data_IF_567062805113
#
_entry.id   IF_567062805113
#
_cell.length_a   1.000
_cell.length_b   1.000
_cell.length_c   1.000
_cell.angle_alpha   90.00
_cell.angle_beta   90.00
_cell.angle_gamma   90.00
#
_symmetry.space_group_name_H-M   'P 1'
#
loop_
_entity.id
_entity.type
_entity.pdbx_description
1 polymer ?
#
# COMPACT_ATOMS: atom_id res chain seq x y z
N UNK A 1 -24.10 -25.39 -7.17
CA UNK A 1 -23.59 -24.12 -6.54
C UNK A 1 -22.73 -23.07 -7.65
N UNK A 2 -23.36 -21.60 -7.53
CA UNK A 2 -22.31 -21.15 -8.43
C UNK A 2 -20.74 -20.58 -7.86
N UNK A 3 -19.94 -21.21 -8.87
CA UNK A 3 -18.36 -20.70 -8.42
C UNK A 3 -18.85 -19.49 -8.37
N UNK A 4 -17.87 -18.70 -7.86
CA UNK A 4 -17.07 -17.35 -7.73
C UNK A 4 -15.47 -17.53 -7.47
N UNK A 5 -15.17 -16.12 -8.40
CA UNK A 5 -13.79 -15.76 -8.73
C UNK A 5 -13.21 -15.42 -8.15
N UNK A 6 -12.20 -14.99 -7.01
CA UNK A 6 -11.38 -13.90 -6.91
C UNK A 6 -10.87 -13.24 -7.86
N UNK A 7 -10.44 -12.01 -8.34
CA UNK A 7 -9.85 -10.94 -9.12
C UNK A 7 -8.55 -10.87 -8.72
N UNK A 8 -8.54 -10.70 -7.40
CA UNK A 8 -7.17 -9.77 -6.75
C UNK A 8 -7.56 -10.08 -5.40
N UNK A 9 -6.83 -9.91 -4.13
CA UNK A 9 -6.52 -9.67 -2.67
C UNK A 9 -6.29 -8.60 -2.40
N UNK A 10 -6.46 -8.35 -0.85
CA UNK A 10 -6.27 -7.44 0.34
C UNK A 10 -5.20 -8.20 0.71
N UNK A 11 -4.26 -7.12 1.59
CA UNK A 11 -3.33 -7.50 2.91
C UNK A 11 -4.25 -8.05 3.91
N UNK A 12 -4.14 -8.79 4.74
CA UNK A 12 -4.86 -9.57 5.96
C UNK A 12 -5.58 -8.41 6.90
N UNK A 13 -4.83 -6.99 7.25
CA UNK A 13 -5.17 -5.94 7.78
C UNK A 13 -6.09 -5.48 7.09
N UNK A 14 -5.87 -5.09 5.84
CA UNK A 14 -6.67 -4.25 4.68
C UNK A 14 -8.56 -4.41 4.70
N UNK A 15 -9.06 -3.53 4.79
CA UNK A 15 -10.61 -4.13 4.28
C UNK A 15 -10.70 -3.20 3.29
N UNK A 16 -11.79 -3.06 2.62
CA UNK A 16 -12.33 -2.86 1.74
C UNK A 16 -12.79 -3.64 0.67
N UNK A 17 -13.11 -3.35 -0.40
CA UNK A 17 -14.18 -3.48 -1.66
C UNK A 17 -13.32 -4.75 -2.70
N UNK A 18 -13.59 -5.81 -2.51
CA UNK A 18 -13.18 -6.74 -3.26
C UNK A 18 -14.08 -7.13 -4.76
N UNK A 19 -13.55 -7.51 -5.80
CA UNK A 19 -14.44 -7.95 -6.78
C UNK A 19 -14.17 -9.49 -6.87
N UNK A 20 -15.25 -10.15 -7.24
CA UNK A 20 -15.58 -11.13 -7.92
C UNK A 20 -16.13 -11.29 -9.33
N UNK A 21 -15.66 -12.66 -9.79
CA UNK A 21 -15.89 -12.89 -11.27
C UNK A 21 -17.11 -14.03 -10.65
N UNK A 22 -17.96 -14.10 -11.59
CA UNK A 22 -19.38 -15.13 -11.74
C UNK A 22 -19.20 -16.31 -12.85
N UNK A 23 -18.10 -16.09 -13.44
CA UNK A 23 -17.56 -16.66 -14.17
C UNK A 23 -15.99 -17.09 -14.46
N UNK A 24 -15.69 -18.10 -15.60
CA UNK A 24 -14.25 -17.96 -15.43
C UNK A 24 -14.23 -17.09 -16.56
N UNK A 25 -14.66 -17.01 -17.54
CA UNK A 25 -14.24 -15.58 -18.70
C UNK A 25 -13.71 -14.71 -18.45
N UNK A 26 -15.31 -13.99 -17.80
CA UNK A 26 -15.54 -13.08 -16.95
C UNK A 26 -13.67 -12.74 -15.46
N UNK A 27 -13.36 -13.66 -15.39
CA UNK A 27 -12.01 -13.80 -14.21
C UNK A 27 -10.78 -13.53 -14.84
N UNK A 28 -10.78 -14.40 -16.32
CA UNK A 28 -9.93 -14.36 -16.84
C UNK A 28 -9.51 -12.11 -17.52
N UNK A 29 -10.71 -12.06 -17.91
CA UNK A 29 -10.79 -10.62 -18.44
C UNK A 29 -10.53 -9.34 -17.42
N UNK A 30 -11.14 -9.59 -16.41
CA UNK A 30 -10.88 -8.93 -14.69
C UNK A 30 -9.15 -8.83 -14.57
N UNK A 31 -8.81 -9.96 -14.19
CA UNK A 31 -7.39 -10.21 -14.03
C UNK A 31 -6.67 -9.39 -14.77
N UNK A 32 -6.98 -9.68 -15.69
CA UNK A 32 -6.26 -8.91 -17.01
C UNK A 32 -6.18 -7.49 -16.58
N UNK A 33 -7.17 -6.92 -16.46
CA UNK A 33 -7.03 -5.75 -16.01
C UNK A 33 -6.51 -4.64 -14.99
N UNK A 34 -6.47 -5.38 -13.86
CA UNK A 34 -5.20 -5.73 -12.81
C UNK A 34 -3.67 -5.76 -13.35
N UNK A 35 -3.54 -7.12 -13.87
CA UNK A 35 -2.15 -6.99 -14.75
C UNK A 35 -2.00 -5.97 -15.30
N UNK A 36 -2.84 -5.14 -16.32
CA UNK A 36 -2.22 -4.10 -17.14
C UNK A 36 -2.38 -3.08 -16.58
N UNK A 37 -2.34 -2.94 -15.06
CA UNK A 37 -2.85 -1.77 -14.20
C UNK A 37 -3.74 -0.78 -14.90
N UNK A 38 -4.77 -1.41 -15.62
CA UNK A 38 -6.32 -0.27 -16.07
C UNK A 38 -7.20 -0.05 -14.59
N UNK A 39 -7.00 -1.21 -13.40
CA UNK A 39 -7.67 -0.63 -12.62
C UNK A 39 -7.73 0.75 -11.60
N UNK A 40 -8.80 1.30 -11.88
CA UNK A 40 -7.93 2.69 -10.54
C UNK A 40 -8.35 1.91 -9.52
N UNK A 41 -7.54 2.35 -8.45
CA UNK A 41 -7.77 1.87 -6.89
C UNK A 41 -7.36 3.08 -5.99
N UNK A 42 -8.33 3.06 -4.95
CA UNK A 42 -7.86 4.13 -3.98
C UNK A 42 -7.92 3.23 -2.67
N UNK A 43 -7.07 3.93 -2.10
CA UNK A 43 -7.16 3.34 -0.53
C UNK A 43 -6.91 4.68 0.82
N UNK A 44 -7.27 4.41 1.75
CA UNK A 44 -7.23 5.34 2.77
C UNK A 44 -6.47 4.78 3.60
N UNK A 45 -5.52 5.36 4.38
CA UNK A 45 -4.87 5.25 5.50
C UNK A 45 -4.40 6.39 6.31
N UNK A 46 -4.41 6.10 7.40
CA UNK A 46 -3.36 6.73 8.73
C UNK A 46 -2.28 6.38 8.60
N UNK A 47 -1.29 7.55 9.03
CA UNK A 47 0.02 7.36 9.04
C UNK A 47 0.65 7.43 10.45
N UNK A 48 1.34 6.85 11.08
CA UNK A 48 2.06 7.56 12.24
C UNK A 48 2.91 8.59 11.94
N UNK A 49 2.75 9.55 13.01
CA UNK A 49 3.96 10.66 12.77
C UNK A 49 5.29 10.03 13.35
N UNK A 50 6.58 10.37 12.98
CA UNK A 50 7.61 10.12 12.28
C UNK A 50 8.67 11.21 12.37
N UNK A 51 9.44 10.94 13.43
CA UNK A 51 10.56 12.44 13.76
C UNK A 51 11.19 12.34 12.04
N UNK A 52 11.27 11.41 11.14
CA UNK A 52 12.28 11.07 10.15
C UNK A 52 11.76 11.65 9.73
N UNK A 53 10.53 11.34 9.22
CA UNK A 53 9.30 11.48 7.78
C UNK A 53 9.39 12.67 7.13
N UNK A 54 9.37 12.43 6.37
CA UNK A 54 8.33 13.48 5.39
C UNK A 54 7.69 14.72 5.94
N UNK A 55 8.15 15.72 5.76
CA UNK A 55 7.54 17.26 6.38
C UNK A 55 6.00 17.28 5.31
N UNK A 56 5.15 16.87 5.63
CA UNK A 56 4.07 16.75 5.36
C UNK A 56 2.65 17.53 5.65
N UNK A 57 1.79 18.12 4.91
CA UNK A 57 1.23 19.36 4.48
C UNK A 57 -0.50 18.68 4.26
N UNK A 58 -1.64 18.86 4.83
CA UNK A 58 -2.80 19.04 3.80
C UNK A 58 -2.43 19.33 2.40
N UNK A 59 -3.17 18.60 1.59
CA UNK A 59 -3.02 19.12 0.37
C UNK A 59 -1.74 18.62 -0.45
N UNK A 60 -1.15 18.46 0.14
CA UNK A 60 0.24 17.65 -0.66
C UNK A 60 -0.09 16.92 -1.42
N UNK A 61 0.58 16.89 -2.78
CA UNK A 61 0.54 15.54 -3.47
C UNK A 61 1.85 14.93 -3.81
N UNK A 62 1.87 13.76 -4.25
CA UNK A 62 3.17 13.54 -5.09
C UNK A 62 3.23 11.80 -5.32
N UNK A 63 4.67 11.56 -5.60
CA UNK A 63 4.82 10.03 -6.51
C UNK A 63 5.44 9.38 -5.01
N UNK A 64 5.32 8.00 -5.16
CA UNK A 64 6.46 7.17 -4.52
C UNK A 64 6.75 6.04 -5.25
N UNK A 65 8.17 6.29 -6.13
CA UNK A 65 8.42 5.13 -6.97
C UNK A 65 9.52 4.49 -6.48
N UNK A 66 9.55 3.86 -5.68
CA UNK A 66 10.84 2.74 -5.15
C UNK A 66 10.22 1.05 -5.31
N UNK A 67 11.47 0.48 -5.76
CA UNK A 67 11.43 -0.73 -6.21
C UNK A 67 11.04 -1.56 -4.93
N UNK A 68 10.61 -2.38 -5.33
CA UNK A 68 9.83 -3.81 -3.84
C UNK A 68 10.64 -5.12 -4.49
N UNK A 69 11.56 -5.95 -3.25
CA UNK A 69 11.50 -7.81 -3.39
C UNK A 69 11.02 -7.96 -2.11
N UNK A 70 11.15 -9.46 -2.12
CA UNK A 70 10.48 -10.08 -1.52
C UNK A 70 11.85 -9.95 -0.42
N UNK A 71 11.70 -9.99 1.41
CA UNK A 71 13.06 -10.16 1.57
C UNK A 71 12.81 -11.24 2.43
N UNK A 72 13.58 -12.04 2.38
CA UNK A 72 13.97 -13.86 2.49
C UNK A 72 14.42 -14.09 3.67
N UNK A 73 14.93 -12.98 3.97
CA UNK A 73 15.56 -13.19 5.24
C UNK A 73 14.26 -13.10 6.65
N UNK A 74 13.65 -12.07 6.27
CA UNK A 74 12.62 -11.74 7.05
C UNK A 74 10.76 -11.81 6.69
N UNK A 75 10.91 -12.97 5.86
CA UNK A 75 9.67 -13.41 5.68
C UNK A 75 8.38 -12.98 6.71
N UNK A 76 7.22 -12.49 6.17
CA UNK A 76 6.55 -12.65 5.14
C UNK A 76 7.01 -11.01 4.23
N UNK A 77 7.93 -10.30 5.23
CA UNK A 77 8.42 -8.69 5.25
C UNK A 77 8.77 -8.83 3.38
N UNK A 78 8.53 -7.52 3.08
CA UNK A 78 8.92 -7.01 1.42
C UNK A 78 10.18 -5.57 1.79
N UNK A 79 11.07 -5.61 1.20
CA UNK A 79 12.07 -4.49 1.47
C UNK A 79 12.20 -3.39 0.05
N UNK A 80 12.51 -2.28 0.17
CA UNK A 80 12.59 -1.42 -0.65
C UNK A 80 14.30 -2.13 -1.64
N UNK A 81 14.39 -1.78 -3.02
CA UNK A 81 15.43 -3.29 -3.43
C UNK A 81 15.62 -2.28 -4.76
N UNK A 82 16.53 -1.31 -5.02
CA UNK A 82 17.13 -0.77 -6.37
C UNK A 82 17.78 -1.60 -7.40
N UNK A 83 18.01 -2.93 -7.06
CA UNK A 83 19.16 -3.62 -7.83
C UNK A 83 17.68 -5.21 -8.48
N UNK A 84 17.04 -5.50 -7.38
CA UNK A 84 16.04 -6.85 -7.56
C UNK A 84 14.99 -6.37 -7.48
N UNK A 85 14.30 -5.17 -6.92
CA UNK A 85 13.20 -5.11 -6.74
C UNK A 85 12.71 -4.35 -8.31
N UNK A 86 11.41 -4.98 -8.02
CA UNK A 86 10.35 -4.53 -9.06
C UNK A 86 9.56 -3.53 -8.77
N UNK A 87 9.32 -2.66 -10.85
CA UNK A 87 9.16 -1.21 -10.09
C UNK A 87 7.44 -1.26 -9.19
N UNK A 88 7.81 0.02 -8.78
CA UNK A 88 6.27 0.19 -7.64
C UNK A 88 6.41 1.43 -7.67
N UNK A 89 4.72 1.43 -7.98
CA UNK A 89 4.36 3.58 -8.21
C UNK A 89 3.21 3.11 -7.23
N UNK A 90 3.21 4.30 -6.50
CA UNK A 90 2.12 4.98 -5.83
C UNK A 90 2.10 6.51 -5.49
N UNK A 91 0.80 6.98 -6.19
CA UNK A 91 0.60 8.49 -6.31
C UNK A 91 -0.34 8.44 -4.91
N UNK A 92 0.23 10.08 -4.11
CA UNK A 92 -0.51 10.07 -2.78
C UNK A 92 -1.12 11.42 -2.52
N UNK A 93 -2.48 11.57 -1.84
CA UNK A 93 -2.89 12.53 -1.54
C UNK A 93 -2.80 12.84 -0.23
N UNK A 94 -2.06 13.56 0.58
CA UNK A 94 -2.72 14.12 2.60
C UNK A 94 -3.87 14.99 2.34
N UNK A 95 -4.95 14.03 2.73
CA UNK A 95 -6.15 15.04 3.40
C UNK A 95 -6.45 15.51 5.20
N UNK A 96 -5.49 15.20 5.32
CA UNK A 96 -5.53 15.63 7.31
C UNK A 96 -4.27 15.28 7.63
N UNK A 97 -4.11 16.51 8.55
CA UNK A 97 -2.79 16.02 10.19
C UNK A 97 -3.61 16.57 10.77
N UNK A 98 -3.74 15.49 11.86
CA UNK A 98 -4.38 15.24 13.38
C UNK A 98 -3.26 15.86 14.03
N UNK A 99 -4.00 17.12 15.04
CA UNK A 99 -3.15 17.33 16.24
C UNK A 99 -2.21 16.15 16.96
N UNK A 100 -2.62 15.17 16.88
CA UNK A 100 -1.70 14.03 17.68
C UNK A 100 -0.42 14.14 16.46
N UNK A 101 -0.38 14.57 15.41
CA UNK A 101 0.69 14.21 13.98
C UNK A 101 0.60 13.54 13.23
N UNK A 102 -0.45 12.38 13.31
CA UNK A 102 -0.88 11.68 12.23
C UNK A 102 -1.09 12.38 11.66
N UNK A 103 -1.13 11.30 10.17
CA UNK A 103 -1.21 11.48 8.62
C UNK A 103 -2.69 11.29 7.67
N UNK A 104 -3.63 11.46 7.54
CA UNK A 104 -4.55 11.09 6.63
C UNK A 104 -4.65 11.08 5.47
N UNK A 105 -4.30 10.06 4.73
CA UNK A 105 -3.71 9.75 3.21
C UNK A 105 -4.15 8.86 2.45
N UNK A 106 -4.73 9.84 1.23
CA UNK A 106 -5.29 8.74 0.20
C UNK A 106 -4.13 8.07 -0.85
N UNK A 107 -4.15 6.81 -1.09
CA UNK A 107 -3.07 6.26 -2.01
C UNK A 107 -3.93 6.02 -3.16
N UNK A 108 -3.30 5.80 -4.23
CA UNK A 108 -3.39 5.54 -5.57
C UNK A 108 -2.37 5.01 -6.35
N UNK A 109 -2.05 3.72 -6.14
CA UNK A 109 -0.97 2.44 -6.44
C UNK A 109 -1.40 2.34 -8.01
N UNK A 110 -0.32 2.80 -8.66
CA UNK A 110 -0.21 2.30 -9.92
C UNK A 110 0.36 1.10 -10.48
N UNK A 111 0.40 0.38 -9.36
CA UNK A 111 1.23 -0.90 -9.89
C UNK A 111 0.43 -2.00 -8.26
N UNK A 112 0.83 -2.76 -8.34
CA UNK A 112 0.25 -3.65 -6.72
C UNK A 112 1.15 -5.21 -6.14
N UNK A 113 2.05 -4.45 -5.79
CA UNK A 113 3.55 -5.23 -5.30
C UNK A 113 2.62 -5.50 -3.80
N UNK A 114 3.35 -6.57 -3.37
CA UNK A 114 2.74 -7.20 -1.83
C UNK A 114 3.16 -6.05 -1.18
N UNK A 115 2.70 -6.19 0.05
CA UNK A 115 2.49 -4.67 0.93
C UNK A 115 3.10 -3.40 0.52
N UNK A 116 2.82 -2.53 -0.75
CA UNK A 116 3.45 -1.70 -1.81
C UNK A 116 3.12 -0.28 -0.51
N UNK A 117 1.87 -0.22 -0.16
CA UNK A 117 1.63 0.59 0.76
C UNK A 117 2.15 0.69 1.88
N UNK A 118 2.21 -0.33 2.59
CA UNK A 118 2.72 -0.38 3.69
C UNK A 118 3.99 0.43 3.84
N UNK A 119 5.19 -0.57 2.76
CA UNK A 119 6.82 0.08 2.71
C UNK A 119 6.56 1.24 2.24
N UNK A 120 6.01 1.72 1.16
CA UNK A 120 5.88 2.89 0.11
C UNK A 120 5.49 4.08 2.00
N UNK A 121 4.92 3.70 2.60
CA UNK A 121 4.68 4.34 3.62
C UNK A 121 5.89 4.41 4.81
N UNK A 122 6.21 3.38 5.20
CA UNK A 122 7.38 3.47 6.27
C UNK A 122 8.36 3.42 5.52
N UNK A 123 9.12 3.49 4.53
CA UNK A 123 10.92 3.31 4.54
C UNK A 123 10.69 4.80 4.53
N UNK A 124 12.28 5.46 4.61
CA UNK A 124 12.26 6.98 4.86
C UNK A 124 12.70 7.37 3.14
N UNK A 125 13.26 6.47 2.01
CA UNK A 125 13.05 6.74 0.25
C UNK A 125 11.15 7.11 0.02
N UNK A 126 10.20 6.43 1.20
CA UNK A 126 8.98 6.57 0.51
C UNK A 126 8.59 8.06 1.09
N UNK A 127 7.26 7.73 1.95
CA UNK A 127 6.86 9.22 3.32
C UNK A 127 7.78 8.72 4.64
N UNK A 128 8.39 7.71 5.31
CA UNK A 128 8.89 7.57 5.98
C UNK A 128 8.00 7.68 7.40
N UNK A 129 6.90 7.84 7.31
CA UNK A 129 5.23 7.35 8.03
C UNK A 129 5.02 6.07 8.08
N UNK A 130 4.96 5.33 8.56
CA UNK A 130 4.79 3.70 8.85
C UNK A 130 2.98 3.98 9.14
N UNK A 131 2.19 3.35 8.34
CA UNK A 131 0.60 3.22 8.72
C UNK A 131 0.46 2.67 9.97
N UNK A 132 -0.46 3.32 10.60
CA UNK A 132 -0.36 2.88 12.24
C UNK A 132 -1.08 2.01 12.39
N UNK A 133 -0.71 1.18 13.42
CA UNK A 133 -0.67 -0.23 13.62
C UNK A 133 -0.34 -1.68 12.64
N UNK A 134 0.51 -0.85 11.70
CA UNK A 134 1.39 -1.63 11.23
C UNK A 134 2.45 -2.63 11.90
N UNK A 135 2.11 -3.77 12.52
CA UNK A 135 3.09 -5.07 13.09
C UNK A 135 4.50 -5.29 12.78
N UNK A 136 4.24 -4.88 11.08
CA UNK A 136 5.71 -5.25 9.84
C UNK A 136 6.73 -4.42 10.00
N UNK A 137 6.25 -2.87 9.43
CA UNK A 137 6.84 -1.68 9.04
C UNK A 137 7.10 -0.78 9.94
N UNK A 138 6.05 -0.62 11.48
CA UNK A 138 5.66 0.26 11.90
C UNK A 138 6.55 0.28 13.08
N UNK A 139 7.72 -0.20 13.10
CA UNK A 139 9.04 -0.07 14.56
C UNK A 139 8.19 -0.10 15.48
N UNK A 140 8.99 0.84 16.77
CA UNK A 140 8.83 0.95 18.07
C UNK A 140 7.51 2.26 17.94
N UNK A 141 7.06 2.23 16.89
CA UNK A 141 5.22 3.09 16.68
C UNK A 141 4.40 2.53 16.24
N UNK A 142 4.18 0.99 16.89
CA UNK A 142 3.16 0.01 16.33
C UNK A 142 2.62 0.35 17.90
N UNK A 143 1.06 0.74 17.79
CA UNK A 143 0.42 0.83 19.09
C UNK A 143 0.28 -0.03 19.92
N UNK A 144 0.69 -0.16 21.41
CA UNK A 144 0.38 -1.20 22.08
C UNK A 144 -0.76 -1.57 22.81
N UNK A 145 -1.77 -2.45 22.21
CA UNK A 145 -3.23 -2.57 22.47
C UNK A 145 -2.32 -3.12 23.84
#
# INVERSE_FOLDING_TARGET
>A
GNLIFPVHRLDMDTSGIMVFAKDADTSIKLQKQFEDHSVSKTYMARLSAAQNGRILKKGDKGEICLPLSADYDERPRQKADSIQGKHSLTAYEVTAILPDGSIDILFHPHTGRTHQLRVHSAHILGLGHPILGDLLYGGDCAPVF
#
